data_IF_931545247828
#
_entry.id   IF_931545247828
#
_cell.length_a   1.000
_cell.length_b   1.000
_cell.length_c   1.000
_cell.angle_alpha   90.00
_cell.angle_beta   90.00
_cell.angle_gamma   90.00
#
_symmetry.space_group_name_H-M   'P 1'
#
loop_
_entity.id
_entity.type
_entity.pdbx_description
1 polymer ?
#
# COMPACT_ATOMS: atom_id res chain seq x y z
N UNK A 1 73.18 -100.02 -16.54
CA UNK A 1 72.75 -99.14 -17.80
C UNK A 1 72.94 -97.87 -17.60
N UNK A 2 73.30 -96.78 -17.47
CA UNK A 2 73.52 -95.27 -17.23
C UNK A 2 72.87 -94.49 -18.59
N UNK A 3 71.88 -94.25 -18.29
CA UNK A 3 72.01 -92.95 -19.57
C UNK A 3 71.65 -91.58 -18.94
N UNK A 4 72.36 -90.40 -19.41
CA UNK A 4 72.60 -89.30 -18.88
C UNK A 4 71.11 -88.35 -19.84
N UNK A 5 70.59 -87.39 -18.40
CA UNK A 5 69.96 -86.58 -19.15
C UNK A 5 70.12 -85.15 -18.11
N UNK A 6 70.88 -84.33 -18.91
CA UNK A 6 71.39 -83.30 -17.85
C UNK A 6 72.16 -82.38 -18.35
N UNK A 7 72.27 -81.26 -20.03
CA UNK A 7 72.87 -80.76 -19.92
C UNK A 7 72.21 -79.43 -21.59
N UNK A 8 71.24 -79.20 -20.95
CA UNK A 8 70.53 -78.04 -21.98
C UNK A 8 70.01 -77.27 -21.45
N UNK A 9 69.86 -76.68 -19.96
CA UNK A 9 69.23 -75.69 -19.25
C UNK A 9 70.62 -74.50 -18.89
N UNK A 10 71.23 -74.25 -19.72
CA UNK A 10 72.58 -73.35 -18.87
C UNK A 10 73.15 -72.59 -20.01
N UNK A 11 71.87 -71.99 -20.71
CA UNK A 11 72.25 -71.21 -21.91
C UNK A 11 71.78 -69.92 -21.94
N UNK A 12 70.69 -69.41 -20.44
CA UNK A 12 69.96 -68.19 -20.57
C UNK A 12 70.42 -67.46 -19.84
N UNK A 13 71.22 -67.11 -18.32
CA UNK A 13 71.12 -66.51 -17.26
C UNK A 13 72.60 -65.53 -17.61
N UNK A 14 72.77 -65.64 -18.89
CA UNK A 14 73.88 -64.34 -18.87
C UNK A 14 74.04 -62.58 -19.70
N UNK A 15 72.53 -62.48 -19.78
CA UNK A 15 72.17 -61.26 -19.58
C UNK A 15 71.04 -60.22 -18.79
N UNK A 16 70.94 -60.36 -17.62
CA UNK A 16 70.84 -59.28 -16.69
C UNK A 16 71.54 -58.89 -15.91
N UNK A 17 72.01 -57.50 -16.71
CA UNK A 17 72.97 -56.72 -16.10
C UNK A 17 72.30 -56.49 -14.61
N UNK A 18 72.67 -56.66 -13.37
CA UNK A 18 72.22 -55.97 -12.05
C UNK A 18 71.44 -54.77 -11.96
N UNK A 19 70.03 -54.69 -11.85
CA UNK A 19 69.97 -53.46 -11.74
C UNK A 19 70.12 -52.52 -10.39
N UNK A 20 70.69 -51.74 -10.96
CA UNK A 20 70.88 -50.72 -9.63
C UNK A 20 70.35 -50.11 -8.81
N UNK A 21 68.97 -50.80 -8.34
CA UNK A 21 67.68 -50.19 -7.87
C UNK A 21 68.55 -49.17 -6.46
N UNK A 22 69.39 -49.02 -6.25
CA UNK A 22 69.89 -47.99 -5.04
C UNK A 22 70.14 -46.53 -6.17
N UNK A 23 70.61 -46.89 -7.42
CA UNK A 23 70.79 -45.67 -8.45
C UNK A 23 69.46 -45.05 -8.72
N UNK A 24 68.09 -46.19 -8.99
CA UNK A 24 67.21 -45.75 -9.66
C UNK A 24 66.31 -45.46 -8.77
N UNK A 25 66.66 -45.49 -7.20
CA UNK A 25 66.26 -44.80 -5.84
C UNK A 25 66.37 -43.25 -5.94
N UNK A 26 67.83 -43.11 -5.78
CA UNK A 26 68.42 -41.73 -6.09
C UNK A 26 67.85 -40.75 -7.14
N UNK A 27 67.45 -41.29 -8.27
CA UNK A 27 67.12 -40.83 -9.76
C UNK A 27 66.02 -40.02 -8.82
N UNK A 28 64.73 -41.37 -8.61
CA UNK A 28 63.60 -40.81 -8.30
C UNK A 28 63.44 -39.87 -7.16
N UNK A 29 64.62 -39.54 -6.24
CA UNK A 29 64.73 -39.31 -4.80
C UNK A 29 64.97 -37.74 -5.58
N UNK A 30 65.97 -37.83 -6.41
CA UNK A 30 66.15 -36.59 -7.47
C UNK A 30 65.10 -35.79 -7.98
N UNK A 31 64.72 -36.66 -8.58
CA UNK A 31 63.48 -35.80 -9.44
C UNK A 31 62.52 -36.10 -8.92
N UNK A 32 61.94 -36.26 -7.67
CA UNK A 32 60.73 -35.74 -6.44
C UNK A 32 61.08 -34.40 -6.15
N UNK A 33 62.30 -34.51 -5.45
CA UNK A 33 63.09 -33.38 -5.20
C UNK A 33 62.87 -31.90 -6.00
N UNK A 34 63.22 -32.26 -6.99
CA UNK A 34 63.34 -31.11 -8.08
C UNK A 34 62.00 -30.53 -8.57
N UNK A 35 61.09 -31.47 -8.40
CA UNK A 35 59.35 -31.34 -8.80
C UNK A 35 58.95 -30.75 -7.63
N UNK A 36 59.41 -30.94 -6.40
CA UNK A 36 59.15 -29.96 -4.97
C UNK A 36 59.52 -28.30 -5.03
N UNK A 37 61.00 -28.54 -5.42
CA UNK A 37 61.47 -27.24 -5.79
C UNK A 37 60.94 -26.35 -6.55
N UNK A 38 60.31 -26.39 -8.10
CA UNK A 38 59.25 -26.05 -8.74
C UNK A 38 58.49 -25.74 -8.41
N UNK A 39 57.55 -26.57 -7.73
CA UNK A 39 56.28 -26.18 -7.24
C UNK A 39 56.48 -25.01 -6.06
N UNK A 40 57.60 -25.33 -4.87
CA UNK A 40 57.53 -24.14 -4.40
C UNK A 40 58.06 -23.02 -5.08
N UNK A 41 58.81 -22.86 -6.06
CA UNK A 41 59.08 -21.59 -7.12
C UNK A 41 57.56 -21.15 -7.70
N UNK A 42 57.13 -21.96 -7.61
CA UNK A 42 55.92 -21.59 -8.64
C UNK A 42 54.70 -20.72 -7.19
N UNK A 43 54.43 -21.60 -6.13
CA UNK A 43 53.41 -21.29 -4.97
C UNK A 43 54.32 -19.74 -4.78
N UNK A 44 55.49 -19.17 -4.84
CA UNK A 44 56.70 -17.80 -4.55
C UNK A 44 56.05 -17.28 -5.24
N UNK A 45 56.20 -17.51 -6.73
CA UNK A 45 56.12 -16.66 -7.78
C UNK A 45 54.71 -16.36 -7.82
N UNK A 46 53.54 -17.17 -8.16
CA UNK A 46 52.07 -16.88 -8.23
C UNK A 46 51.37 -16.78 -6.59
N UNK A 47 51.67 -15.94 -5.96
CA UNK A 47 51.11 -16.05 -4.46
C UNK A 47 49.37 -15.94 -4.65
N UNK A 48 48.75 -17.04 -4.68
CA UNK A 48 47.14 -16.44 -4.75
C UNK A 48 46.77 -16.38 -3.40
N UNK A 49 46.46 -14.99 -3.09
CA UNK A 49 46.63 -14.23 -2.10
C UNK A 49 45.57 -15.40 -0.87
N UNK A 50 45.76 -14.55 0.44
CA UNK A 50 44.82 -15.55 1.61
C UNK A 50 43.34 -15.73 1.15
N UNK A 51 43.00 -14.88 0.33
CA UNK A 51 41.32 -14.98 0.53
C UNK A 51 41.16 -15.43 -1.48
N UNK A 52 42.10 -16.59 -1.80
CA UNK A 52 41.66 -17.14 -3.36
C UNK A 52 41.31 -15.56 -4.65
N UNK A 53 40.77 -16.60 -5.60
CA UNK A 53 40.01 -15.30 -6.36
C UNK A 53 38.73 -14.52 -5.61
N UNK A 54 38.47 -13.89 -5.49
CA UNK A 54 37.71 -12.96 -5.09
C UNK A 54 36.42 -12.79 -5.93
N UNK A 55 35.65 -14.30 -5.63
CA UNK A 55 34.16 -14.09 -5.90
C UNK A 55 33.32 -13.68 -4.97
N UNK A 56 33.21 -12.21 -5.36
CA UNK A 56 32.17 -11.71 -4.92
C UNK A 56 30.63 -12.46 -4.48
N UNK A 57 30.16 -12.57 -3.17
CA UNK A 57 29.02 -13.33 -3.31
C UNK A 57 27.92 -12.96 -4.09
N UNK A 58 27.94 -14.05 -5.36
CA UNK A 58 26.95 -13.96 -6.59
C UNK A 58 25.49 -13.34 -6.30
N UNK A 59 24.28 -12.79 -6.66
CA UNK A 59 23.36 -12.25 -5.78
C UNK A 59 22.31 -13.64 -6.67
N UNK A 60 22.33 -14.55 -5.61
CA UNK A 60 21.51 -15.81 -5.36
C UNK A 60 19.70 -14.54 -6.06
N UNK A 61 19.52 -14.16 -7.12
CA UNK A 61 18.26 -13.85 -7.53
C UNK A 61 17.27 -14.97 -7.75
N UNK A 62 16.53 -14.73 -6.50
CA UNK A 62 15.55 -15.97 -6.40
C UNK A 62 14.33 -16.00 -8.27
N UNK A 63 13.90 -17.46 -8.44
CA UNK A 63 13.60 -17.62 -9.87
C UNK A 63 12.43 -16.42 -9.71
N UNK A 64 12.09 -16.25 -10.77
CA UNK A 64 10.98 -15.20 -11.33
C UNK A 64 9.63 -15.70 -10.38
N UNK A 65 9.40 -16.99 -10.46
CA UNK A 65 8.18 -17.78 -9.79
C UNK A 65 7.81 -17.33 -8.04
N UNK A 66 9.50 -17.93 -7.81
CA UNK A 66 9.79 -17.17 -6.45
C UNK A 66 9.29 -15.70 -5.86
N UNK A 67 9.37 -14.93 -6.41
CA UNK A 67 9.74 -13.15 -6.37
C UNK A 67 7.85 -13.14 -6.59
N UNK A 68 6.95 -13.44 -7.32
CA UNK A 68 6.00 -13.37 -7.68
C UNK A 68 5.44 -13.90 -6.34
N UNK A 69 5.33 -15.17 -6.10
CA UNK A 69 4.97 -15.83 -4.79
C UNK A 69 4.68 -14.77 -3.46
N UNK A 70 6.55 -14.14 -3.68
CA UNK A 70 6.21 -13.59 -2.39
C UNK A 70 5.52 -12.24 -2.01
N UNK A 71 5.63 -11.45 -3.86
CA UNK A 71 4.53 -10.27 -3.46
C UNK A 71 3.34 -10.88 -3.78
N UNK A 72 2.85 -11.70 -4.02
CA UNK A 72 1.49 -12.03 -3.96
C UNK A 72 0.77 -12.15 -2.27
N UNK A 73 1.87 -13.06 -1.73
CA UNK A 73 2.14 -12.90 -0.11
C UNK A 73 1.82 -11.92 0.93
N UNK A 74 2.17 -10.74 0.26
CA UNK A 74 1.45 -9.33 0.93
C UNK A 74 1.01 -8.55 -0.07
N UNK A 75 0.03 -8.36 0.74
CA UNK A 75 -1.19 -6.83 0.27
C UNK A 75 -0.85 -5.80 0.04
N UNK A 76 0.18 -4.82 -0.12
CA UNK A 76 -0.03 -3.81 0.87
C UNK A 76 -0.79 -2.49 0.52
N UNK A 77 -2.25 -3.20 0.24
CA UNK A 77 -3.37 -1.59 0.10
C UNK A 77 -4.33 -2.40 1.19
N UNK A 78 -4.07 -4.12 1.51
CA UNK A 78 -5.25 -4.35 2.15
C UNK A 78 -4.65 -5.25 3.53
N UNK A 79 -3.58 -4.59 3.94
CA UNK A 79 -2.17 -4.93 5.02
C UNK A 79 -2.83 -5.66 6.56
N UNK A 80 -3.77 -4.82 6.71
CA UNK A 80 -4.63 -5.60 7.62
C UNK A 80 -5.54 -6.83 6.90
N UNK A 81 -5.22 -8.36 6.79
CA UNK A 81 -6.29 -8.79 6.12
C UNK A 81 -7.49 -8.92 6.58
N UNK A 82 -8.22 -9.51 5.71
CA UNK A 82 -9.83 -9.73 5.14
C UNK A 82 -10.52 -9.08 6.87
N UNK A 83 -11.01 -8.39 7.32
CA UNK A 83 -11.84 -8.23 8.59
C UNK A 83 -12.01 -9.15 8.89
N UNK A 84 -11.01 -9.80 9.89
CA UNK A 84 -12.07 -10.93 10.36
C UNK A 84 -13.30 -10.65 10.99
N UNK A 85 -14.84 -10.88 10.54
CA UNK A 85 -15.73 -10.56 10.92
C UNK A 85 -15.75 -11.09 12.36
N UNK A 86 -15.23 -10.65 13.53
CA UNK A 86 -15.60 -10.46 14.47
C UNK A 86 -16.64 -10.85 14.65
N UNK A 87 -17.39 -11.86 14.95
CA UNK A 87 -19.19 -12.13 15.02
C UNK A 87 -19.48 -11.24 16.70
N UNK A 88 -19.11 -10.07 16.75
CA UNK A 88 -19.37 -9.06 17.99
C UNK A 88 -21.10 -8.41 17.28
N UNK A 89 -21.31 -8.64 18.06
CA UNK A 89 -23.00 -8.22 18.21
C UNK A 89 -22.97 -6.51 18.37
N UNK A 90 -23.44 -5.75 17.22
CA UNK A 90 -23.38 -4.48 17.58
C UNK A 90 -24.73 -3.77 18.66
N UNK A 91 -23.69 -2.97 19.72
CA UNK A 91 -24.64 -3.13 20.87
C UNK A 91 -25.64 -2.32 20.57
N UNK A 92 -26.66 -2.36 21.18
CA UNK A 92 -28.34 -1.78 21.24
C UNK A 92 -28.25 -0.74 22.13
N UNK A 93 -27.11 -0.51 22.97
CA UNK A 93 -27.08 0.66 23.78
C UNK A 93 -27.01 2.05 23.52
N UNK A 94 -27.55 3.07 24.05
CA UNK A 94 -27.41 4.44 23.85
C UNK A 94 -26.42 4.98 23.81
N UNK A 95 -24.79 4.44 23.49
CA UNK A 95 -23.69 4.93 23.43
C UNK A 95 -23.43 5.03 22.30
N UNK A 96 -22.82 6.33 22.34
CA UNK A 96 -21.75 6.87 21.36
C UNK A 96 -20.26 6.98 21.39
N UNK A 97 -19.76 6.84 20.87
CA UNK A 97 -18.05 6.97 20.53
C UNK A 97 -18.18 7.55 20.22
N UNK A 98 -16.95 9.18 20.57
CA UNK A 98 -16.53 10.26 20.01
C UNK A 98 -15.25 10.24 19.74
N UNK A 99 -14.57 9.05 20.15
CA UNK A 99 -12.91 8.82 19.71
C UNK A 99 -12.24 7.86 20.50
N UNK A 100 -11.30 7.63 19.70
CA UNK A 100 -10.19 6.28 20.52
C UNK A 100 -8.86 6.64 20.86
N UNK A 101 -8.06 6.09 21.53
CA UNK A 101 -6.49 6.84 21.55
C UNK A 101 -5.71 5.40 21.93
N UNK A 102 -4.95 4.85 20.86
CA UNK A 102 -4.34 3.74 20.85
C UNK A 102 -2.77 4.25 21.84
N UNK A 103 -2.47 3.95 23.15
CA UNK A 103 -1.10 3.82 23.65
C UNK A 103 0.03 2.38 23.72
N UNK A 104 0.84 3.43 22.16
CA UNK A 104 1.59 2.09 21.45
C UNK A 104 2.50 1.61 22.26
N UNK A 105 2.94 2.59 23.34
CA UNK A 105 4.02 2.39 24.30
C UNK A 105 3.85 1.50 25.46
N UNK A 106 2.52 0.96 26.03
CA UNK A 106 2.04 0.33 27.34
C UNK A 106 1.23 -0.73 27.05
N UNK A 107 0.01 -0.32 25.79
CA UNK A 107 -0.46 -1.53 25.15
C UNK A 107 -1.77 -0.91 25.41
N UNK A 108 -2.55 -0.08 25.97
CA UNK A 108 -3.47 0.45 26.97
C UNK A 108 -3.53 1.42 25.61
N UNK A 109 -5.30 0.88 25.38
CA UNK A 109 -6.06 1.97 24.83
C UNK A 109 -6.93 2.93 26.15
N UNK A 110 -7.77 3.76 25.53
CA UNK A 110 -9.05 4.55 26.11
C UNK A 110 -9.78 5.21 24.61
N UNK A 111 -10.84 4.91 25.30
CA UNK A 111 -12.13 5.83 24.70
C UNK A 111 -12.99 6.66 25.31
N UNK A 112 -13.35 7.67 24.38
CA UNK A 112 -13.98 8.80 24.79
C UNK A 112 -15.76 8.40 24.18
N UNK A 113 -16.38 8.02 25.43
CA UNK A 113 -17.78 7.75 25.12
C UNK A 113 -18.79 8.62 26.29
N UNK A 114 -20.03 8.47 25.17
CA UNK A 114 -21.18 9.30 25.70
C UNK A 114 -21.94 8.05 26.32
N UNK A 115 -22.60 8.11 27.53
CA UNK A 115 -23.54 7.80 27.92
C UNK A 115 -24.87 8.40 27.53
N UNK A 116 -26.15 7.56 27.80
CA UNK A 116 -27.20 7.58 27.43
C UNK A 116 -27.86 9.37 28.26
N UNK A 117 -27.10 9.53 29.13
CA UNK A 117 -27.26 11.18 30.15
C UNK A 117 -26.53 12.30 29.08
N UNK A 118 -25.89 12.10 28.22
CA UNK A 118 -24.77 12.73 26.89
C UNK A 118 -24.17 13.12 27.37
N UNK A 119 -23.68 12.71 28.55
CA UNK A 119 -22.00 13.16 29.59
C UNK A 119 -20.65 12.19 28.71
N UNK A 120 -19.95 12.79 28.10
CA UNK A 120 -19.03 12.50 27.41
C UNK A 120 -17.63 12.47 28.63
N UNK A 121 -17.50 11.11 28.44
CA UNK A 121 -16.24 10.77 29.62
C UNK A 121 -14.70 9.83 28.90
N UNK A 122 -13.69 9.71 29.17
CA UNK A 122 -12.69 9.00 28.81
C UNK A 122 -12.34 7.73 29.64
N UNK A 123 -12.72 6.65 29.29
CA UNK A 123 -12.44 5.23 30.10
C UNK A 123 -11.22 4.60 29.22
N UNK A 124 -10.29 3.72 30.31
CA UNK A 124 -9.38 3.07 29.85
C UNK A 124 -10.09 1.62 29.70
N UNK A 125 -9.13 0.34 29.15
CA UNK A 125 -9.31 -0.74 28.81
C UNK A 125 -9.83 -1.53 30.86
N UNK A 126 -10.92 -1.86 30.45
CA UNK A 126 -10.92 -2.68 32.13
C UNK A 126 -11.66 -1.36 33.00
N UNK A 127 -12.28 -0.48 32.86
CA UNK A 127 -13.19 0.53 33.17
C UNK A 127 -14.46 0.13 33.14
N UNK A 128 -15.40 0.76 33.76
CA UNK A 128 -16.86 0.39 34.08
C UNK A 128 -17.18 1.63 33.39
N UNK A 129 -17.91 1.76 32.41
CA UNK A 129 -18.79 2.70 31.65
C UNK A 129 -19.76 2.98 32.50
N UNK A 130 -20.69 2.17 32.71
CA UNK A 130 -22.05 2.46 33.45
C UNK A 130 -22.57 0.76 33.65
N UNK A 131 -23.20 0.74 34.75
CA UNK A 131 -23.62 -0.73 35.83
C UNK A 131 -23.95 -1.80 35.18
N UNK A 132 -22.59 -2.34 34.81
CA UNK A 132 -22.63 -3.32 34.40
C UNK A 132 -22.39 -3.99 33.13
N UNK A 133 -21.31 -2.71 32.47
CA UNK A 133 -21.08 -2.51 31.24
C UNK A 133 -19.43 -2.28 31.20
N UNK A 134 -18.53 -2.88 30.57
CA UNK A 134 -17.35 -2.60 30.66
C UNK A 134 -16.52 -2.79 29.59
N UNK A 135 -15.31 -1.75 29.49
CA UNK A 135 -14.65 -1.53 28.42
C UNK A 135 -13.51 -2.85 28.19
N UNK A 136 -13.66 -3.47 26.86
CA UNK A 136 -12.83 -4.98 27.19
C UNK A 136 -12.17 -4.52 26.21
N UNK A 137 -11.93 -4.01 24.89
CA UNK A 137 -11.26 -3.37 24.49
C UNK A 137 -11.12 -2.41 22.97
N UNK A 138 -10.40 -1.57 22.56
CA UNK A 138 -10.33 -0.34 22.02
C UNK A 138 -9.61 -0.92 20.46
N UNK A 139 -10.45 -0.68 19.80
CA UNK A 139 -9.58 -0.73 18.28
C UNK A 139 -9.73 0.47 17.77
N UNK A 140 -9.11 0.44 16.31
CA UNK A 140 -9.39 2.76 15.40
C UNK A 140 -10.82 2.92 15.03
N UNK A 141 -11.66 1.94 15.39
CA UNK A 141 -12.97 2.07 14.24
C UNK A 141 -14.24 2.42 15.62
N UNK A 142 -13.78 1.35 16.21
CA UNK A 142 -14.66 0.66 17.35
C UNK A 142 -13.61 0.24 18.63
N UNK A 143 -15.17 0.00 19.90
CA UNK A 143 -14.81 -0.71 20.82
C UNK A 143 -15.28 -1.41 20.91
N UNK A 144 -14.91 -2.86 21.47
CA UNK A 144 -15.85 -4.04 22.44
C UNK A 144 -16.00 -3.48 23.94
N UNK A 145 -17.09 -3.56 24.39
CA UNK A 145 -17.50 -3.60 25.34
C UNK A 145 -18.19 -5.28 26.08
N UNK A 146 -17.92 -5.33 27.42
CA UNK A 146 -18.86 -6.53 27.91
C UNK A 146 -19.68 -5.76 28.80
N UNK A 147 -21.15 -6.51 28.26
CA UNK A 147 -21.93 -6.63 29.14
C UNK A 147 -22.83 -7.73 30.24
N UNK A 148 -22.19 -8.52 30.79
CA UNK A 148 -22.41 -9.51 32.02
C UNK A 148 -22.33 -10.69 31.30
N UNK A 149 -20.56 -10.40 30.73
CA UNK A 149 -20.15 -11.73 29.60
C UNK A 149 -20.50 -11.66 28.22
N UNK A 150 -21.69 -10.76 28.04
CA UNK A 150 -21.75 -10.62 26.44
C UNK A 150 -20.55 -9.62 25.80
N UNK A 151 -19.91 -9.91 25.01
CA UNK A 151 -19.63 -8.85 24.15
C UNK A 151 -20.19 -8.23 22.77
N UNK A 152 -20.26 -6.50 23.15
CA UNK A 152 -20.68 -5.88 22.20
C UNK A 152 -19.94 -5.22 21.23
N UNK A 153 -20.17 -4.50 20.36
CA UNK A 153 -19.39 -3.39 19.44
C UNK A 153 -20.05 -1.95 19.45
N UNK A 154 -19.57 -0.69 20.11
CA UNK A 154 -19.37 -0.17 19.36
C UNK A 154 -18.48 1.01 18.39
N UNK A 155 -19.31 0.94 17.56
CA UNK A 155 -18.90 1.84 16.21
C UNK A 155 -18.61 3.43 16.18
N UNK A 156 -17.43 3.91 16.05
CA UNK A 156 -17.32 5.65 15.95
C UNK A 156 -17.89 6.68 14.90
N UNK A 157 -19.08 7.48 15.54
CA UNK A 157 -20.05 8.21 14.55
C UNK A 157 -18.54 9.08 13.64
N UNK A 158 -19.08 8.31 12.67
CA UNK A 158 -17.98 9.42 11.56
C UNK A 158 -18.71 10.26 10.02
N UNK A 159 -20.28 10.90 11.25
CA UNK A 159 -21.76 11.56 10.32
C UNK A 159 -21.07 12.81 10.18
N UNK A 160 -19.60 12.95 10.75
CA UNK A 160 -19.46 14.86 10.55
C UNK A 160 -18.12 14.66 9.49
N UNK A 161 -17.96 15.56 8.04
CA UNK A 161 -17.03 15.03 7.72
C UNK A 161 -16.13 15.72 7.94
N UNK A 162 -14.55 15.10 8.08
CA UNK A 162 -13.29 15.65 8.63
C UNK A 162 -13.56 17.22 8.00
N UNK A 163 -13.10 18.19 8.98
CA UNK A 163 -12.43 19.59 8.14
C UNK A 163 -11.55 18.97 7.67
N UNK A 164 -11.23 19.38 6.52
CA UNK A 164 -9.71 19.34 5.49
C UNK A 164 -8.74 20.51 6.42
N UNK A 165 -8.03 19.75 7.12
CA UNK A 165 -6.35 20.37 7.90
C UNK A 165 -6.01 20.63 5.83
N UNK A 166 -5.99 21.79 6.12
CA UNK A 166 -4.98 21.96 4.55
C UNK A 166 -3.44 21.42 4.45
N UNK A 167 -3.91 20.60 3.52
CA UNK A 167 -2.42 19.84 3.22
C UNK A 167 -1.51 20.60 2.39
N UNK A 168 -0.10 20.54 3.02
CA UNK A 168 0.62 21.50 1.66
C UNK A 168 0.79 21.49 0.62
N UNK A 169 0.32 22.46 -0.08
CA UNK A 169 0.75 22.80 -1.35
C UNK A 169 1.95 22.52 -1.86
N UNK A 170 1.98 21.54 -3.06
CA UNK A 170 3.14 21.29 -3.87
C UNK A 170 4.13 20.28 -3.84
N UNK A 171 3.80 19.63 -4.74
CA UNK A 171 4.52 18.46 -5.52
C UNK A 171 4.38 18.16 -6.69
N UNK A 172 5.15 18.49 -7.99
CA UNK A 172 5.05 18.11 -9.43
C UNK A 172 5.54 16.84 -9.23
N UNK A 173 4.90 15.62 -9.37
CA UNK A 173 5.14 14.13 -9.47
C UNK A 173 4.40 13.53 -10.21
N UNK A 174 4.93 13.00 -11.85
CA UNK A 174 3.65 12.75 -13.26
C UNK A 174 3.27 11.15 -12.85
N UNK A 175 2.17 11.18 -13.58
CA UNK A 175 1.50 9.94 -13.28
C UNK A 175 1.85 8.80 -14.58
N UNK A 176 1.88 7.94 -14.16
CA UNK A 176 2.67 6.45 -15.05
C UNK A 176 1.29 6.16 -15.43
N UNK A 177 1.46 6.40 -16.97
CA UNK A 177 0.47 5.68 -17.65
C UNK A 177 0.96 4.19 -17.73
N UNK A 178 -0.36 3.19 -17.24
CA UNK A 178 -0.20 1.84 -16.83
C UNK A 178 -1.38 1.37 -17.14
N UNK A 179 -1.62 0.19 -18.20
CA UNK A 179 -2.40 -0.15 -19.12
C UNK A 179 -3.57 -1.06 -17.64
N UNK A 180 -4.72 -0.95 -18.10
CA UNK A 180 -5.57 -2.26 -17.41
C UNK A 180 -6.64 -2.61 -18.74
N UNK A 181 -6.21 -3.80 -18.62
CA UNK A 181 -7.50 -3.98 -19.55
C UNK A 181 -8.80 -4.95 -18.48
N UNK A 182 -9.97 -5.23 -19.22
CA UNK A 182 -11.29 -4.71 -18.60
C UNK A 182 -11.98 -5.63 -17.13
N UNK A 183 -12.08 -5.24 -16.21
CA UNK A 183 -13.00 -6.49 -15.08
C UNK A 183 -14.34 -5.26 -15.25
N UNK A 184 -15.60 -5.88 -15.43
CA UNK A 184 -16.99 -5.87 -15.70
C UNK A 184 -17.77 -5.50 -14.72
N UNK A 185 -17.82 -4.53 -13.88
CA UNK A 185 -18.44 -3.72 -12.67
C UNK A 185 -18.69 -2.39 -12.57
N UNK A 186 -17.79 -1.56 -13.43
CA UNK A 186 -18.05 -0.05 -12.94
C UNK A 186 -18.97 0.70 -14.16
N UNK A 187 -20.09 1.43 -13.80
CA UNK A 187 -20.93 2.10 -14.52
C UNK A 187 -19.97 2.55 -16.10
N UNK A 188 -20.37 2.39 -17.31
CA UNK A 188 -19.77 2.47 -18.31
C UNK A 188 -19.45 4.02 -18.23
N UNK A 189 -18.46 4.27 -18.52
CA UNK A 189 -18.19 6.13 -18.76
C UNK A 189 -19.27 6.46 -20.35
N UNK A 190 -20.50 7.04 -19.75
CA UNK A 190 -21.41 7.12 -20.96
C UNK A 190 -20.81 7.98 -22.13
N UNK A 191 -20.42 6.94 -22.99
CA UNK A 191 -19.71 7.83 -24.47
C UNK A 191 -21.31 8.77 -24.74
N UNK A 192 -20.94 10.03 -24.79
CA UNK A 192 -21.40 11.22 -25.19
C UNK A 192 -21.90 12.78 -24.36
N UNK A 193 -21.11 12.23 -22.82
CA UNK A 193 -21.59 13.70 -22.28
C UNK A 193 -20.34 14.50 -22.46
N UNK A 194 -20.31 15.08 -23.74
CA UNK A 194 -19.60 16.28 -23.47
C UNK A 194 -19.40 16.98 -22.53
N UNK A 195 -17.84 17.33 -22.16
CA UNK A 195 -17.67 17.79 -21.19
C UNK A 195 -18.42 19.53 -21.33
N UNK A 196 -18.99 19.77 -20.42
CA UNK A 196 -19.84 21.04 -20.35
C UNK A 196 -19.12 21.86 -20.84
N UNK A 197 -19.58 23.20 -21.49
CA UNK A 197 -18.92 24.41 -22.36
C UNK A 197 -19.12 25.20 -21.11
N UNK A 198 -18.17 26.19 -20.77
CA UNK A 198 -18.20 27.47 -20.09
C UNK A 198 -19.31 28.23 -20.28
N UNK A 199 -19.74 28.27 -21.56
CA UNK A 199 -21.72 28.72 -21.99
C UNK A 199 -22.56 28.25 -21.80
N UNK A 200 -22.34 26.54 -22.30
CA UNK A 200 -23.35 25.91 -21.63
C UNK A 200 -23.89 25.78 -19.78
N UNK A 201 -22.93 25.75 -19.28
CA UNK A 201 -22.82 25.96 -18.24
C UNK A 201 -23.23 27.15 -17.65
N UNK A 202 -23.17 28.38 -17.84
CA UNK A 202 -23.65 30.10 -17.87
C UNK A 202 -25.67 29.87 -17.78
N UNK A 203 -25.92 29.11 -19.37
CA UNK A 203 -27.32 29.20 -19.68
C UNK A 203 -28.04 28.05 -19.52
N UNK A 204 -27.86 27.14 -18.98
CA UNK A 204 -28.34 25.67 -18.66
C UNK A 204 -28.37 25.65 -17.09
N UNK A 205 -27.74 26.44 -16.30
CA UNK A 205 -28.03 26.24 -14.72
C UNK A 205 -28.32 27.41 -14.19
N UNK A 206 -28.94 27.66 -13.72
CA UNK A 206 -30.12 28.75 -12.79
C UNK A 206 -29.58 28.66 -11.47
N UNK A 207 -28.66 29.72 -10.66
CA UNK A 207 -28.02 29.50 -9.09
C UNK A 207 -28.99 31.09 -8.76
N UNK A 208 -29.60 30.88 -6.96
CA UNK A 208 -30.27 31.34 -6.54
C UNK A 208 -29.85 31.19 -4.88
N UNK A 209 -29.88 32.49 -4.48
CA UNK A 209 -29.23 32.34 -3.13
C UNK A 209 -30.06 31.59 -2.47
N UNK A 210 -29.92 30.97 -1.19
CA UNK A 210 -30.46 30.25 -0.22
C UNK A 210 -30.09 31.02 0.86
N UNK A 211 -31.11 31.57 1.67
CA UNK A 211 -31.08 32.41 2.70
C UNK A 211 -31.73 31.44 3.89
N UNK A 212 -31.02 31.05 5.11
CA UNK A 212 -31.49 30.62 6.20
C UNK A 212 -30.97 31.82 7.46
N UNK A 213 -31.76 32.11 8.05
CA UNK A 213 -31.86 33.28 9.53
C UNK A 213 -31.29 34.44 8.83
N UNK A 214 -31.36 34.43 7.74
CA UNK A 214 -31.06 36.16 7.21
C UNK A 214 -29.86 35.77 6.82
N UNK A 215 -29.08 34.90 7.12
CA UNK A 215 -27.81 34.52 6.19
C UNK A 215 -27.76 33.63 4.99
N UNK A 216 -27.11 34.10 4.21
CA UNK A 216 -26.79 33.40 2.69
C UNK A 216 -26.18 31.96 3.00
N UNK A 217 -26.38 30.84 3.09
CA UNK A 217 -26.20 29.84 3.01
C UNK A 217 -26.18 28.70 2.16
N UNK A 218 -26.11 28.65 1.02
CA UNK A 218 -25.55 28.25 -0.42
C UNK A 218 -26.83 28.76 -1.70
N UNK A 219 -26.34 28.30 -2.88
CA UNK A 219 -26.79 28.53 -3.81
C UNK A 219 -28.07 27.09 -4.66
N UNK A 220 -28.81 27.53 -4.36
CA UNK A 220 -29.80 26.69 -4.89
C UNK A 220 -29.98 26.10 -6.23
N UNK A 221 -29.37 24.93 -7.53
CA UNK A 221 -29.25 24.83 -8.57
C UNK A 221 -30.66 24.45 -9.17
N UNK A 222 -31.20 24.98 -10.38
CA UNK A 222 -32.05 25.16 -10.82
C UNK A 222 -31.41 24.55 -12.73
N UNK A 223 -32.13 23.44 -13.22
CA UNK A 223 -32.17 23.10 -14.42
C UNK A 223 -33.10 24.18 -15.43
N UNK A 224 -32.23 24.66 -16.63
CA UNK A 224 -32.47 25.51 -17.60
C UNK A 224 -32.58 24.87 -19.06
N UNK A 225 -31.16 24.09 -18.81
CA UNK A 225 -31.18 23.18 -20.44
C UNK A 225 -30.39 21.90 -20.14
N UNK A 226 -30.00 21.28 -21.21
CA UNK A 226 -29.35 19.75 -21.00
C UNK A 226 -27.97 19.68 -20.03
N UNK A 227 -27.07 20.95 -20.08
CA UNK A 227 -25.99 21.63 -19.51
C UNK A 227 -26.11 21.18 -18.33
N UNK A 228 -27.57 20.96 -17.45
CA UNK A 228 -27.12 20.74 -16.32
C UNK A 228 -27.16 19.36 -15.78
N UNK A 229 -27.50 18.47 -16.21
CA UNK A 229 -27.69 16.96 -16.35
C UNK A 229 -26.36 16.50 -16.61
N UNK A 230 -25.65 16.78 -17.89
CA UNK A 230 -24.01 17.07 -18.36
C UNK A 230 -23.41 16.99 -17.35
N UNK A 231 -23.45 18.24 -16.77
CA UNK A 231 -22.58 18.59 -15.42
C UNK A 231 -22.63 17.81 -14.50
N UNK A 232 -23.42 16.65 -14.04
CA UNK A 232 -23.64 15.89 -13.15
C UNK A 232 -24.60 16.07 -12.06
N UNK A 233 -25.78 17.55 -12.35
CA UNK A 233 -25.97 18.04 -11.05
C UNK A 233 -27.52 17.10 -11.50
N UNK A 234 -28.40 17.37 -10.04
CA UNK A 234 -29.64 16.94 -9.81
C UNK A 234 -30.70 18.48 -9.35
N UNK A 235 -31.86 18.39 -9.73
CA UNK A 235 -32.81 19.02 -9.31
C UNK A 235 -32.92 19.18 -7.73
N UNK A 236 -32.32 20.68 -7.61
CA UNK A 236 -32.22 20.54 -5.60
C UNK A 236 -31.23 20.53 -5.25
N UNK A 237 -30.00 20.25 -6.05
CA UNK A 237 -28.65 20.41 -5.01
C UNK A 237 -28.43 21.68 -4.92
N UNK A 238 -27.77 21.94 -3.71
CA UNK A 238 -27.62 23.35 -3.12
C UNK A 238 -25.86 23.08 -3.16
N UNK A 239 -25.31 24.08 -3.54
CA UNK A 239 -24.01 24.66 -3.93
C UNK A 239 -23.49 25.05 -2.26
N UNK A 240 -22.69 24.29 -1.52
CA UNK A 240 -22.46 25.02 -0.04
C UNK A 240 -20.80 25.43 -0.09
N UNK A 241 -20.02 24.95 -1.19
CA UNK A 241 -19.08 25.12 -1.06
C UNK A 241 -18.27 25.47 -2.55
N UNK A 242 -17.59 26.29 -2.91
CA UNK A 242 -17.09 26.50 -4.40
C UNK A 242 -15.39 26.58 -4.40
N UNK A 243 -14.33 25.65 -4.88
CA UNK A 243 -13.41 25.23 -4.97
C UNK A 243 -12.44 25.39 -2.94
N UNK A 244 -13.45 24.82 -2.78
CA UNK A 244 -13.12 24.59 -0.85
C UNK A 244 -13.36 25.49 -0.09
N UNK A 245 -14.33 26.72 -0.84
CA UNK A 245 -14.25 27.75 -0.06
C UNK A 245 -16.09 27.52 0.33
N UNK A 246 -16.34 27.72 1.44
CA UNK A 246 -17.80 27.81 1.65
C UNK A 246 -18.38 29.18 1.00
N UNK A 247 -19.86 29.07 0.78
CA UNK A 247 -20.99 30.18 0.42
C UNK A 247 -21.15 31.38 1.09
N UNK A 248 -21.43 32.41 1.30
CA UNK A 248 -21.60 33.13 2.32
C UNK A 248 -22.27 34.01 2.28
N UNK A 249 -22.29 34.31 0.91
CA UNK A 249 -22.42 35.89 1.08
C UNK A 249 -23.40 36.28 -0.33
N UNK A 250 -23.83 37.00 -0.83
CA UNK A 250 -24.18 37.55 -2.47
C UNK A 250 -23.08 37.58 -3.31
N UNK A 251 -21.90 38.00 -2.85
CA UNK A 251 -20.63 38.17 -3.45
C UNK A 251 -20.22 37.02 -4.04
N UNK A 252 -20.26 35.72 -3.47
CA UNK A 252 -19.75 34.57 -4.12
C UNK A 252 -20.43 34.00 -5.01
N UNK A 253 -21.38 34.74 -5.36
CA UNK A 253 -22.30 33.86 -6.63
C UNK A 253 -21.79 35.00 -7.87
N UNK A 254 -21.59 35.84 -7.76
CA UNK A 254 -20.70 36.92 -8.57
C UNK A 254 -19.34 36.36 -9.24
N UNK A 255 -18.71 35.84 -7.80
CA UNK A 255 -17.30 35.58 -7.91
C UNK A 255 -16.94 34.09 -8.54
N UNK A 256 -18.00 33.38 -8.70
CA UNK A 256 -18.35 32.09 -9.27
C UNK A 256 -18.55 32.00 -10.77
N UNK A 257 -19.67 32.98 -11.13
CA UNK A 257 -19.98 33.74 -12.42
C UNK A 257 -18.75 33.88 -13.08
N UNK A 258 -17.53 34.45 -12.55
CA UNK A 258 -16.95 34.87 -13.15
C UNK A 258 -15.64 33.93 -13.40
N UNK A 259 -15.36 33.10 -12.31
CA UNK A 259 -14.98 31.25 -12.57
C UNK A 259 -14.79 30.44 -13.54
N UNK A 260 -16.94 30.55 -14.46
CA UNK A 260 -17.16 30.02 -15.03
C UNK A 260 -16.37 30.35 -16.53
N UNK A 261 -14.92 30.00 -16.40
CA UNK A 261 -14.70 30.52 -18.26
C UNK A 261 -14.08 29.30 -18.65
N UNK A 262 -14.13 29.11 -20.10
CA UNK A 262 -13.40 28.20 -20.75
C UNK A 262 -12.15 27.62 -20.56
N UNK A 263 -12.12 26.37 -19.93
CA UNK A 263 -10.99 25.94 -19.62
C UNK A 263 -10.66 25.29 -18.42
N UNK A 264 -11.54 26.15 -17.52
CA UNK A 264 -11.27 26.45 -15.82
C UNK A 264 -11.36 25.05 -15.57
N UNK A 265 -11.26 24.71 -14.12
CA UNK A 265 -11.45 23.97 -13.45
C UNK A 265 -12.80 24.45 -11.96
N UNK A 266 -13.59 24.04 -12.12
CA UNK A 266 -14.79 23.88 -10.96
C UNK A 266 -14.55 22.67 -9.94
N UNK A 267 -14.13 23.11 -8.29
CA UNK A 267 -15.27 21.96 -7.89
C UNK A 267 -15.98 22.64 -6.98
N UNK A 268 -16.69 21.70 -6.98
CA UNK A 268 -18.36 21.84 -6.31
C UNK A 268 -18.43 21.15 -5.34
N UNK A 269 -18.85 21.56 -4.18
CA UNK A 269 -19.65 20.74 -3.00
C UNK A 269 -20.81 20.94 -3.18
N UNK A 270 -21.72 19.79 -3.21
CA UNK A 270 -23.40 19.93 -3.65
C UNK A 270 -24.34 19.53 -2.03
N UNK A 271 -24.80 19.62 -1.41
CA UNK A 271 -25.91 19.25 -0.73
C UNK A 271 -27.09 18.79 -1.82
N UNK A 272 -27.30 17.58 -1.99
CA UNK A 272 -28.24 16.65 -2.12
C UNK A 272 -29.24 15.45 -1.77
N UNK A 273 -30.41 16.22 -1.18
CA UNK A 273 -30.72 15.96 0.54
C UNK A 273 -30.66 16.22 1.63
N UNK A 274 -30.11 14.82 2.12
CA UNK A 274 -29.25 14.92 2.99
C UNK A 274 -27.56 14.58 3.14
N UNK A 275 -26.87 14.17 2.09
CA UNK A 275 -25.77 13.72 1.35
C UNK A 275 -25.28 15.12 0.76
N UNK A 276 -23.72 15.27 1.04
CA UNK A 276 -22.74 16.13 0.47
C UNK A 276 -21.87 15.59 -0.89
N UNK A 277 -22.22 16.00 -1.80
CA UNK A 277 -21.80 15.19 -3.13
C UNK A 277 -20.63 16.22 -3.36
N UNK A 278 -19.33 16.09 -3.78
CA UNK A 278 -18.36 16.69 -4.77
C UNK A 278 -18.56 16.37 -6.42
N UNK A 279 -18.78 17.52 -6.76
CA UNK A 279 -18.84 17.70 -8.20
C UNK A 279 -17.76 18.28 -8.90
N UNK A 280 -16.98 17.72 -9.67
CA UNK A 280 -15.82 18.31 -10.72
C UNK A 280 -15.96 18.94 -12.21
N UNK A 281 -16.13 19.58 -12.09
CA UNK A 281 -16.01 20.20 -13.49
C UNK A 281 -15.08 20.75 -14.45
N UNK A 282 -14.89 20.17 -15.43
CA UNK A 282 -13.53 21.22 -16.35
C UNK A 282 -14.93 21.37 -17.40
N UNK A 283 -14.47 22.86 -17.76
CA UNK A 283 -14.90 22.97 -18.70
C UNK A 283 -14.35 23.55 -20.07
N UNK A 284 -14.67 23.26 -20.99
CA UNK A 284 -14.21 23.45 -22.42
C UNK A 284 -13.90 24.23 -23.07
N UNK A 285 -12.60 24.27 -23.35
CA UNK A 285 -12.16 25.74 -24.18
C UNK A 285 -12.33 25.65 -25.45
N UNK A 286 -13.49 26.83 -26.42
CA UNK A 286 -13.74 26.25 -27.58
C UNK A 286 -12.37 26.01 -28.93
#
# INVERSE_FOLDING_TARGET
>A
MRVPFGDKLQGWRRYARPVDWLGLVEKLLLAVLALQLARLVWVLLTPVGAFGPWEGRQAQLLSASARQALFASFDPFFRTGAPQAGNGVVTSLALTLYGVRLNEGTGQGSAILATPDGIQNSYAVGDEIMSGVVLKAVFFDHVTIDRGGAEEQVFLDQSQPASAAGGPAGGPGGAPEGDMAPDEGAPSPVPGRDAPSADAVKRDIGFSPRTQNGRVTGLVLSPKGPGFQNAGFQAGDIVTQINGQPIGSAGDLASLQNQIVPGARLSLTVERGAVTVPINLILQGQ
#
